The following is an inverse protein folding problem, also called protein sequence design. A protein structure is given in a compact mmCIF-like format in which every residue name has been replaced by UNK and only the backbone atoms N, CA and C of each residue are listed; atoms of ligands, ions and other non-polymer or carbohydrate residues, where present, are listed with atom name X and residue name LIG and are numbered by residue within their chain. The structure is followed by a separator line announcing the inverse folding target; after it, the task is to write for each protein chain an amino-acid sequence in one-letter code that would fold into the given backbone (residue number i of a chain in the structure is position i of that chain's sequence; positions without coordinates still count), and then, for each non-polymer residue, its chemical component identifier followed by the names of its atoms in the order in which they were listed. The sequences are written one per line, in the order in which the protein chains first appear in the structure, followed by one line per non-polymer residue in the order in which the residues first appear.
data_IF_858618373123
#
_entry.id   IF_858618373123
#
_cell.length_a   1.000
_cell.length_b   1.000
_cell.length_c   1.000
_cell.angle_alpha   90.00
_cell.angle_beta   90.00
_cell.angle_gamma   90.00
#
_symmetry.space_group_name_H-M   'P 1'
#
loop_
_entity.id
_entity.type
_entity.pdbx_description
1 polymer ?
#
# COMPACT_ATOMS: atom_id res chain seq x y z
N UNK A 1 1.00 10.35 -0.01
CA UNK A 1 1.35 9.10 -0.08
C UNK A 1 0.31 7.84 -0.19
N UNK A 2 0.88 7.56 1.54
CA UNK A 2 0.12 6.07 1.48
C UNK A 2 -1.47 6.07 1.27
N UNK A 3 -2.20 7.21 1.04
CA UNK A 3 -3.80 7.00 1.11
C UNK A 3 -3.95 6.94 -0.37
N UNK A 4 -2.70 7.58 -1.43
CA UNK A 4 -2.95 7.04 -2.43
C UNK A 4 -2.95 5.45 -2.82
N UNK A 5 -1.67 5.15 -2.32
CA UNK A 5 -1.75 3.30 -2.80
C UNK A 5 -3.07 2.40 -1.90
N UNK A 6 -3.44 3.16 -1.13
CA UNK A 6 -4.78 2.92 -0.07
C UNK A 6 -6.04 2.52 -0.55
N UNK A 7 -6.28 3.67 -1.74
CA UNK A 7 -7.01 3.70 -2.89
C UNK A 7 -7.41 3.02 -4.35
N UNK A 8 -5.83 2.64 -4.49
CA UNK A 8 -6.04 1.75 -5.39
C UNK A 8 -5.96 0.23 -5.21
N UNK A 9 -5.51 -0.11 -3.87
CA UNK A 9 -5.75 -1.38 -3.21
C UNK A 9 -6.98 -1.90 -3.18
N UNK A 10 -7.98 -0.18 -3.01
CA UNK A 10 -9.42 -0.80 -3.21
C UNK A 10 -10.43 -0.51 -4.23
N UNK A 11 -9.33 0.13 -5.36
CA UNK A 11 -9.26 -0.38 -6.49
C UNK A 11 -9.11 -1.40 -7.26
N UNK A 12 -8.41 -2.30 -6.75
CA UNK A 12 -7.75 -3.56 -7.61
C UNK A 12 -8.36 -4.44 -6.29
N UNK A 13 -8.95 -4.63 -5.59
CA UNK A 13 -9.92 -5.49 -4.40
C UNK A 13 -11.43 -5.81 -5.36
N UNK A 14 -12.07 -4.27 -5.86
CA UNK A 14 -12.81 -4.13 -6.55
C UNK A 14 -13.58 -4.59 -7.92
N UNK A 15 -12.07 -4.62 -8.96
CA UNK A 15 -11.97 -5.01 -9.52
C UNK A 15 -12.53 -6.95 -9.32
N UNK A 16 -11.66 -7.18 -8.25
CA UNK A 16 -11.77 -8.71 -8.09
C UNK A 16 -13.36 -9.48 -7.34
N UNK A 17 -14.14 -7.96 -7.84
CA UNK A 17 -16.00 -8.31 -6.86
C UNK A 17 -15.70 -8.38 -5.31
N UNK A 18 -14.87 -8.12 -4.72
CA UNK A 18 -14.56 -8.29 -2.92
C UNK A 18 -14.73 -6.74 -2.99
N UNK A 19 -15.00 -6.42 -1.76
CA UNK A 19 -15.13 -4.66 -1.06
C UNK A 19 -14.62 -5.19 0.47
N UNK A 20 -13.30 -4.21 1.18
CA UNK A 20 -12.83 -4.27 1.94
C UNK A 20 -12.25 -2.57 2.23
N UNK A 21 -12.69 -1.70 3.48
CA UNK A 21 -11.42 -0.54 3.66
C UNK A 21 -10.56 -0.77 4.21
N UNK A 22 -10.27 -2.15 5.19
CA UNK A 22 -9.48 -2.27 6.54
C UNK A 22 -8.17 -2.60 5.03
N UNK A 23 -7.47 -1.84 5.99
CA UNK A 23 -5.69 -1.94 5.70
C UNK A 23 -5.06 -2.98 5.40
N UNK A 24 -5.29 -3.77 6.42
CA UNK A 24 -4.54 -4.79 6.45
C UNK A 24 -5.09 -6.24 5.72
N UNK A 25 -6.69 -6.13 5.33
CA UNK A 25 -7.17 -6.53 4.39
C UNK A 25 -6.96 -6.42 3.04
N UNK A 26 -6.63 -5.48 2.65
CA UNK A 26 -6.64 -4.93 1.45
C UNK A 26 -4.75 -5.15 1.22
N UNK A 27 -4.13 -5.51 2.04
CA UNK A 27 -2.70 -5.49 2.13
C UNK A 27 -2.23 -7.03 1.66
N UNK A 28 -2.96 -7.72 2.67
CA UNK A 28 -3.39 -9.39 2.72
C UNK A 28 -3.83 -9.67 1.76
N UNK A 29 -5.15 -9.46 0.77
CA UNK A 29 -5.85 -9.56 -0.38
C UNK A 29 -4.68 -8.89 -1.65
N UNK A 30 -4.10 -8.05 -1.95
CA UNK A 30 -2.88 -7.70 -2.64
C UNK A 30 -1.85 -8.95 -3.21
N UNK A 31 -1.06 -9.16 -1.25
CA UNK A 31 0.02 -10.16 -1.73
C UNK A 31 -0.48 -11.67 -1.90
N UNK A 32 -1.76 -11.88 -1.29
CA UNK A 32 -2.08 -13.62 -1.70
C UNK A 32 -2.51 -13.73 -3.26
N UNK A 33 -2.87 -12.74 -3.58
CA UNK A 33 -2.93 -12.17 -5.38
C UNK A 33 -1.51 -12.52 -6.23
N UNK A 34 -0.59 -12.02 -5.80
CA UNK A 34 0.63 -11.75 -6.37
C UNK A 34 1.69 -12.12 -4.93
N UNK A 35 1.79 -13.52 -5.08
CA UNK A 35 2.74 -13.91 -4.54
C UNK A 35 4.49 -13.14 -4.51
N UNK A 36 4.40 -13.23 -5.88
CA UNK A 36 6.05 -12.04 -6.15
C UNK A 36 5.73 -11.01 -6.16
N UNK A 37 5.14 -10.29 -5.37
CA UNK A 37 5.46 -9.22 -4.74
C UNK A 37 5.27 -8.64 -3.47
N UNK A 38 5.97 -9.98 -2.73
CA UNK A 38 6.05 -10.08 -1.09
C UNK A 38 7.09 -8.38 -0.83
N UNK A 39 8.01 -7.90 -1.21
CA UNK A 39 8.74 -6.69 -1.32
C UNK A 39 8.48 -5.67 -0.97
N UNK A 40 7.21 -5.35 -1.91
CA UNK A 40 5.89 -4.29 -2.15
C UNK A 40 5.33 -4.34 -1.21
N UNK A 41 4.35 -6.14 -0.94
CA UNK A 41 3.30 -6.01 0.24
C UNK A 41 4.41 -5.29 1.73
N UNK A 42 5.41 -5.44 1.94
CA UNK A 42 6.05 -5.78 3.01
C UNK A 42 6.08 -3.91 3.55
N UNK A 43 6.65 -3.20 2.16
CA UNK A 43 6.45 -2.26 1.95
C UNK A 43 5.62 -0.65 2.44
N UNK A 44 4.38 -1.56 1.89
CA UNK A 44 2.92 -1.10 1.91
C UNK A 44 2.68 -1.49 3.38
N UNK A 45 3.04 -2.34 4.22
CA UNK A 45 2.52 -2.74 4.99
C UNK A 45 3.67 -1.74 5.83
N UNK A 46 4.86 -1.20 5.81
CA UNK A 46 5.30 -0.52 7.00
C UNK A 46 4.55 1.42 6.24
N UNK A 47 4.07 1.62 5.55
CA UNK A 47 3.65 2.67 5.19
C UNK A 47 2.05 2.46 6.11
N UNK A 48 1.36 2.03 5.81
CA UNK A 48 0.04 1.58 6.86
C UNK A 48 0.27 1.98 8.40
N UNK A 49 1.67 1.15 8.50
CA UNK A 49 1.97 1.15 10.01
C UNK A 49 2.00 2.63 10.76
N UNK A 50 2.82 3.11 9.62
CA UNK A 50 3.78 4.48 9.71
C UNK A 50 2.30 5.85 9.62
N UNK A 51 1.26 5.84 8.90
CA UNK A 51 0.27 6.29 8.85
C UNK A 51 -0.68 6.37 9.74
N UNK A 52 -0.64 5.13 10.65
CA UNK A 52 -1.86 4.80 12.18
C UNK A 52 -0.59 5.73 12.83
N UNK A 53 0.52 5.35 12.86
CA UNK A 53 0.91 6.21 14.31
C UNK A 53 1.18 7.85 14.04
N UNK A 54 1.49 8.19 12.83
CA UNK A 54 0.98 9.37 12.49
C UNK A 54 -0.49 9.85 13.26
N UNK A 55 -1.47 9.24 12.51
CA UNK A 55 -2.55 10.05 12.62
C UNK A 55 -2.94 9.60 13.85
N UNK A 56 -3.04 8.55 14.54
CA UNK A 56 -3.46 7.99 16.24
C UNK A 56 -2.71 8.63 17.56
N UNK A 57 -1.29 9.06 17.19
CA UNK A 57 0.07 9.36 17.90
C UNK A 57 0.27 10.31 17.48
N UNK A 58 0.48 11.12 16.79
CA UNK A 58 0.35 12.54 16.04
C UNK A 58 2.37 12.20 15.76
N UNK A 59 2.88 11.08 15.81
CA UNK A 59 4.24 10.60 15.46
C UNK A 59 4.46 10.69 14.30
N UNK A 60 6.07 11.58 14.34
CA UNK A 60 6.68 11.76 12.78
C UNK A 60 6.83 10.91 12.47
N UNK A 61 7.16 10.47 11.12
CA UNK A 61 6.95 9.67 9.85
C UNK A 61 8.72 9.98 9.74
N UNK A 62 9.94 9.24 9.80
CA UNK A 62 11.24 9.57 9.65
C UNK A 62 11.60 9.69 8.27
N UNK A 63 11.94 11.05 8.18
CA UNK A 63 12.10 11.64 6.90
C UNK A 63 12.69 10.80 6.22
N UNK A 64 14.10 10.10 6.68
CA UNK A 64 14.76 9.08 6.20
C UNK A 64 14.27 7.88 5.76
N UNK A 65 12.80 7.63 6.06
CA UNK A 65 12.33 6.46 5.98
C UNK A 65 11.85 6.93 3.94
N UNK A 66 11.28 8.03 4.41
CA UNK A 66 10.42 8.56 2.81
C UNK A 66 12.03 8.73 1.79
N UNK A 67 12.80 9.05 2.47
CA UNK A 67 13.72 9.44 1.31
C UNK A 67 14.58 8.66 0.87
N UNK A 68 14.76 7.63 1.29
CA UNK A 68 15.22 5.70 0.96
C UNK A 68 14.19 5.06 0.49
N UNK A 69 12.68 5.25 0.43
CA UNK A 69 11.59 4.34 0.03
C UNK A 69 10.94 5.68 -1.42
N UNK A 70 11.44 6.36 -1.27
CA UNK A 70 10.30 7.56 -2.07
C UNK A 70 10.51 6.51 -3.74
N UNK A 71 11.47 6.17 -4.51
CA UNK A 71 11.76 5.62 -5.64
C UNK A 71 10.29 4.49 -5.94
N UNK A 72 10.51 3.67 -4.66
CA UNK A 72 10.10 2.26 -4.29
C UNK A 72 8.39 2.44 -4.74
N UNK A 73 8.02 3.37 -3.43
CA UNK A 73 6.71 4.19 -3.71
C UNK A 73 6.30 4.16 -5.00
N UNK A 74 7.13 4.87 -5.57
CA UNK A 74 6.44 4.97 -6.80
C UNK A 74 5.92 3.87 -7.80
N UNK A 75 7.59 3.79 -7.62
CA UNK A 75 7.14 1.64 -8.49
C UNK A 75 6.21 0.81 -8.28
N UNK A 76 5.56 0.73 -6.76
CA UNK A 76 4.29 0.22 -6.19
C UNK A 76 3.29 0.78 -7.20
N UNK A 77 3.21 2.05 -6.79
CA UNK A 77 2.01 2.85 -7.07
C UNK A 77 1.29 2.58 -8.92
N UNK A 78 2.59 2.40 -9.99
CA UNK A 78 2.91 1.96 -11.09
C UNK A 78 2.43 0.80 -11.15
N UNK A 79 3.28 0.06 -10.46
CA UNK A 79 2.37 -1.39 -10.46
C UNK A 79 1.11 -1.88 -10.07
N UNK A 80 0.75 -0.60 -9.25
CA UNK A 80 -0.62 -1.44 -8.90
C UNK A 80 -1.97 -0.77 -9.96
N UNK A 81 -1.38 0.41 -10.27
CA UNK A 81 -2.32 0.94 -11.71
C UNK A 81 -1.72 0.10 -12.95
N UNK A 82 -0.87 -0.94 -13.23
CA UNK A 82 -1.09 -1.65 -13.83
C UNK A 82 -1.90 -3.24 -13.72
N UNK A 83 -2.38 -3.15 -13.00
CA UNK A 83 -2.82 -4.36 -12.63
C UNK A 83 -4.38 -4.25 -12.66
N UNK A 84 -4.45 -3.01 -12.25
CA UNK A 84 -6.12 -2.55 -12.37
C UNK A 84 -6.53 -2.28 -13.68
N UNK A 85 -5.52 -2.07 -14.93
CA UNK A 85 -6.02 -1.54 -16.06
C UNK A 85 -5.69 -2.62 -16.80
N UNK A 86 -5.60 -3.95 -16.25
CA UNK A 86 -5.62 -5.48 -17.23
C UNK A 86 -6.77 -5.74 -17.04
#
# INVERSE_FOLDING_TARGET
MYKVIKELLVAYLLQHGMRSQNHQCLITFFYKKNPDYETEAYLISQMSYYRNRLTYYGEKIPRVFYDKNKNEIDKIIQLIGKLIET
#
